data_IF_341660388249
#
_entry.id   IF_341660388249
#
_cell.length_a   1.000
_cell.length_b   1.000
_cell.length_c   1.000
_cell.angle_alpha   90.00
_cell.angle_beta   90.00
_cell.angle_gamma   90.00
#
_symmetry.space_group_name_H-M   'P 1'
#
loop_
_entity.id
_entity.type
_entity.pdbx_description
1 polymer ?
#
# COMPACT_ATOMS: atom_id res chain seq x y z
N UNK A 1 12.60 12.20 13.30
CA UNK A 1 11.18 11.85 12.51
C UNK A 1 11.21 10.27 12.05
N UNK A 2 10.29 9.72 12.04
CA UNK A 2 9.73 8.41 11.31
C UNK A 2 9.64 8.69 9.66
N UNK A 3 10.13 7.18 9.34
CA UNK A 3 10.19 6.95 8.05
C UNK A 3 8.94 7.10 7.03
N UNK A 4 9.03 7.02 5.75
CA UNK A 4 8.23 6.96 5.15
C UNK A 4 8.00 5.48 4.16
N UNK A 5 7.80 4.61 4.26
CA UNK A 5 7.75 3.15 3.82
C UNK A 5 6.69 2.71 2.86
N UNK A 6 6.70 1.79 2.50
CA UNK A 6 6.01 1.21 1.04
C UNK A 6 6.38 -0.14 0.83
N UNK A 7 5.53 -0.78 1.47
CA UNK A 7 5.52 -2.60 1.06
C UNK A 7 4.30 -3.07 0.06
N UNK A 8 5.12 -3.25 -1.09
CA UNK A 8 4.06 -3.68 -2.18
C UNK A 8 4.24 -5.25 -2.71
N UNK A 9 2.99 -5.67 -2.92
CA UNK A 9 3.62 -6.92 -3.94
C UNK A 9 3.56 -6.29 -5.56
N UNK A 10 4.59 -7.22 -6.21
CA UNK A 10 4.61 -7.18 -7.55
C UNK A 10 4.98 -8.23 -8.14
N UNK A 11 4.31 -8.25 -9.50
CA UNK A 11 4.77 -9.22 -10.30
C UNK A 11 6.30 -9.18 -10.45
N UNK A 12 6.30 -10.22 -11.57
CA UNK A 12 8.31 -10.17 -12.00
C UNK A 12 8.33 -9.36 -13.29
N UNK A 13 7.52 -8.96 -13.67
CA UNK A 13 6.94 -8.24 -15.05
C UNK A 13 6.75 -7.01 -14.17
N UNK A 14 6.42 -6.26 -13.55
CA UNK A 14 6.54 -5.36 -12.81
C UNK A 14 5.56 -4.74 -12.50
N UNK A 15 4.21 -5.32 -12.40
CA UNK A 15 3.05 -4.74 -12.23
C UNK A 15 2.42 -5.35 -10.66
N UNK A 16 1.72 -3.99 -10.30
CA UNK A 16 1.49 -4.13 -8.75
C UNK A 16 -0.38 -4.59 -8.74
N UNK A 17 -0.91 -4.60 -10.15
CA UNK A 17 -2.51 -4.99 -10.28
C UNK A 17 -2.32 -5.26 -11.37
N UNK A 18 -3.11 -6.21 -11.95
CA UNK A 18 -3.69 -6.29 -13.55
C UNK A 18 -4.67 -5.13 -14.05
N UNK A 19 -4.53 -5.75 -15.86
CA UNK A 19 -5.68 -4.73 -16.18
C UNK A 19 -6.95 -4.95 -15.95
N UNK A 20 -7.68 -3.90 -16.59
CA UNK A 20 -9.16 -3.72 -16.64
C UNK A 20 -9.53 -3.83 -14.71
N UNK A 21 -8.96 -2.66 -14.13
CA UNK A 21 -9.71 -3.09 -12.89
C UNK A 21 -10.51 -2.25 -12.68
N UNK A 22 -11.53 -2.77 -11.92
CA UNK A 22 -13.11 -2.09 -11.79
C UNK A 22 -13.40 -2.62 -9.77
N UNK A 23 -14.83 -2.32 -9.47
CA UNK A 23 -15.38 -2.02 -8.23
C UNK A 23 -15.74 -3.43 -8.16
N UNK A 24 -16.09 -4.29 -9.30
CA UNK A 24 -16.27 -5.75 -8.71
C UNK A 24 -14.64 -6.27 -8.73
N UNK A 25 -13.79 -5.90 -9.64
CA UNK A 25 -12.34 -6.47 -9.68
C UNK A 25 -11.10 -5.28 -8.88
N UNK A 26 -11.02 -5.00 -7.70
CA UNK A 26 -10.35 -3.76 -7.48
C UNK A 26 -8.94 -3.91 -8.13
N UNK A 27 -8.33 -5.34 -8.11
CA UNK A 27 -6.76 -5.74 -8.31
C UNK A 27 -6.85 -5.99 -9.91
N UNK A 28 -8.05 -5.83 -10.76
CA UNK A 28 -7.66 -6.45 -12.11
C UNK A 28 -7.71 -7.47 -12.55
N UNK A 29 -7.64 -7.83 -13.98
CA UNK A 29 -7.31 -9.75 -14.30
C UNK A 29 -6.17 -9.77 -13.68
N UNK A 30 -6.31 -11.16 -12.80
CA UNK A 30 -5.00 -11.85 -12.33
C UNK A 30 -4.61 -11.10 -11.51
N UNK A 31 -4.78 -9.63 -11.10
CA UNK A 31 -4.30 -9.24 -9.90
C UNK A 31 -3.96 -9.82 -8.26
N UNK A 32 -5.10 -10.38 -8.20
CA UNK A 32 -5.30 -10.74 -6.80
C UNK A 32 -4.08 -11.87 -6.64
N UNK A 33 -3.34 -12.82 -7.82
CA UNK A 33 -2.40 -14.05 -7.34
C UNK A 33 -1.23 -13.33 -7.03
N UNK A 34 -0.94 -11.98 -6.64
CA UNK A 34 0.06 -10.98 -6.25
C UNK A 34 -0.37 -11.40 -4.62
N UNK A 35 -1.44 -11.56 -3.99
CA UNK A 35 -1.45 -11.62 -2.59
C UNK A 35 -1.55 -13.36 -2.24
N UNK A 36 -1.50 -14.42 -3.10
CA UNK A 36 -1.43 -15.93 -2.82
C UNK A 36 -0.45 -16.18 -1.77
N UNK A 37 0.61 -15.42 -1.87
CA UNK A 37 1.70 -15.64 -1.12
C UNK A 37 1.37 -15.52 0.63
N UNK A 38 0.61 -13.99 0.77
CA UNK A 38 0.05 -13.80 2.47
C UNK A 38 -1.11 -14.41 2.38
N UNK A 39 -1.92 -14.90 1.71
CA UNK A 39 -3.49 -15.65 2.52
C UNK A 39 -3.17 -16.72 2.92
N UNK A 40 -2.45 -17.56 3.22
CA UNK A 40 -2.10 -18.87 3.99
C UNK A 40 -1.49 -18.36 5.00
N UNK A 41 -0.77 -17.19 5.34
CA UNK A 41 -0.36 -16.87 6.42
C UNK A 41 -1.15 -16.69 7.78
N UNK A 42 -0.72 -17.17 9.13
CA UNK A 42 -1.10 -17.13 10.35
C UNK A 42 -1.75 -15.83 10.40
N UNK A 43 -1.00 -14.67 10.40
CA UNK A 43 -1.60 -13.55 10.74
C UNK A 43 -2.11 -12.61 9.75
N UNK A 44 -2.32 -13.32 9.07
CA UNK A 44 -3.49 -12.76 7.84
C UNK A 44 -5.16 -13.43 7.85
N UNK A 45 -5.02 -14.63 8.13
CA UNK A 45 -5.80 -15.40 8.25
C UNK A 45 -6.56 -14.98 9.59
N UNK A 46 -5.46 -14.48 10.71
CA UNK A 46 -6.84 -13.87 12.30
C UNK A 46 -7.07 -12.86 11.77
N UNK A 47 -6.50 -11.79 10.95
CA UNK A 47 -6.97 -10.35 10.91
C UNK A 47 -8.42 -10.80 10.10
N UNK A 48 -8.47 -11.97 9.48
CA UNK A 48 -10.01 -12.05 8.64
C UNK A 48 -10.65 -13.20 9.40
N UNK A 49 -10.56 -13.37 10.57
CA UNK A 49 -11.53 -14.21 11.46
C UNK A 49 -11.55 -15.51 11.29
N UNK A 50 -10.37 -15.89 10.98
CA UNK A 50 -9.68 -17.11 9.78
C UNK A 50 -9.06 -18.08 10.90
N UNK A 51 -9.19 -19.53 11.37
CA UNK A 51 -8.46 -20.12 12.27
C UNK A 51 -7.40 -20.87 11.47
N UNK A 52 -5.98 -21.12 12.31
CA UNK A 52 -4.94 -21.60 11.33
C UNK A 52 -4.26 -20.76 10.98
N UNK A 53 -3.18 -21.43 9.43
CA UNK A 53 -2.27 -21.09 9.03
C UNK A 53 -1.14 -20.95 8.79
N UNK A 54 -0.25 -20.73 8.04
CA UNK A 54 1.67 -20.69 7.81
C UNK A 54 2.25 -20.33 8.90
N UNK A 55 2.99 -20.35 9.44
CA UNK A 55 4.28 -19.44 10.10
C UNK A 55 5.58 -19.82 9.10
N UNK A 56 6.21 -18.85 8.42
CA UNK A 56 7.27 -18.98 7.54
C UNK A 56 7.96 -17.90 7.72
N UNK A 57 9.09 -18.07 7.22
CA UNK A 57 9.73 -16.27 6.68
C UNK A 57 9.02 -14.96 6.32
N UNK A 58 7.86 -15.22 5.70
CA UNK A 58 7.22 -14.07 5.44
C UNK A 58 6.17 -13.53 6.73
N UNK A 59 6.42 -14.20 7.48
CA UNK A 59 5.41 -14.03 9.00
C UNK A 59 6.24 -13.21 9.59
N UNK A 60 7.56 -12.95 9.71
CA UNK A 60 8.40 -11.94 10.47
C UNK A 60 8.24 -10.87 9.30
N UNK A 61 8.96 -10.60 8.03
CA UNK A 61 8.39 -9.64 7.06
C UNK A 61 7.25 -8.97 7.60
N UNK A 62 5.93 -9.73 7.67
CA UNK A 62 4.50 -8.69 8.14
C UNK A 62 4.76 -8.10 9.14
N UNK A 63 5.23 -8.98 10.17
CA UNK A 63 5.23 -8.38 11.60
C UNK A 63 6.05 -7.32 11.68
N UNK A 64 7.04 -7.22 11.02
CA UNK A 64 7.93 -6.12 10.91
C UNK A 64 7.77 -4.94 10.13
N UNK A 65 6.83 -5.00 8.97
CA UNK A 65 6.14 -3.80 8.39
C UNK A 65 4.96 -3.89 8.95
N UNK A 66 4.20 -4.24 10.31
CA UNK A 66 3.36 -3.40 10.83
C UNK A 66 3.95 -3.21 12.34
N UNK A 67 5.09 -3.22 12.31
CA UNK A 67 5.57 -2.32 13.34
C UNK A 67 5.82 -1.35 14.13
N UNK A 68 5.75 -0.23 14.63
CA UNK A 68 6.11 1.11 14.82
C UNK A 68 5.13 1.83 13.70
N UNK A 69 4.20 1.26 13.06
CA UNK A 69 3.31 2.33 12.35
C UNK A 69 2.48 3.47 13.23
N UNK A 70 2.11 4.63 12.62
CA UNK A 70 1.75 5.63 13.16
C UNK A 70 0.41 6.13 12.31
N UNK A 71 0.52 6.42 11.22
CA UNK A 71 -0.42 6.35 10.14
C UNK A 71 -0.14 5.93 8.88
N UNK A 72 -1.26 5.78 7.85
CA UNK A 72 -0.71 5.75 6.69
C UNK A 72 -1.72 6.52 5.42
N UNK A 73 -0.41 6.30 4.35
CA UNK A 73 -0.89 7.37 3.53
C UNK A 73 -1.65 6.42 1.83
N UNK A 74 -2.78 6.63 1.05
CA UNK A 74 -2.79 6.03 0.11
C UNK A 74 -3.45 6.68 -0.63
N UNK A 75 -2.86 6.32 -2.06
CA UNK A 75 -3.85 6.93 -3.38
C UNK A 75 -5.64 6.13 -3.51
N UNK A 76 -6.54 7.18 -3.85
CA UNK A 76 -7.60 7.23 -4.21
C UNK A 76 -8.31 5.82 -4.68
N UNK A 77 -7.33 5.18 -5.71
CA UNK A 77 -8.18 3.58 -6.40
C UNK A 77 -7.71 2.66 -5.45
N UNK A 78 -6.92 2.76 -4.41
CA UNK A 78 -6.76 2.02 -3.50
C UNK A 78 -7.87 2.21 -2.58
N UNK A 79 -8.16 3.19 -2.06
CA UNK A 79 -9.44 3.38 -1.22
C UNK A 79 -11.06 2.82 -1.68
N UNK A 80 -10.92 3.28 -3.19
CA UNK A 80 -11.95 2.89 -4.09
C UNK A 80 -13.32 3.96 -4.11
N UNK A 81 -14.31 3.95 -4.72
CA UNK A 81 -14.58 3.07 -5.64
C UNK A 81 -13.51 3.43 -6.92
N UNK A 82 -12.78 2.32 -7.63
CA UNK A 82 -11.85 2.48 -8.72
C UNK A 82 -12.45 3.40 -10.08
N UNK A 83 -11.41 3.88 -10.70
CA UNK A 83 -11.26 4.94 -11.66
C UNK A 83 -11.57 6.49 -11.29
N UNK A 84 -11.48 6.54 -9.81
CA UNK A 84 -11.14 7.99 -9.35
C UNK A 84 -12.34 8.82 -10.14
N UNK A 85 -12.41 9.66 -10.45
CA UNK A 85 -13.46 11.00 -10.49
C UNK A 85 -14.45 11.56 -9.48
N UNK A 86 -15.14 12.49 -9.54
CA UNK A 86 -16.04 12.66 -7.97
C UNK A 86 -16.67 11.63 -7.20
N UNK A 87 -16.71 11.38 -6.37
CA UNK A 87 -17.66 10.73 -4.78
C UNK A 87 -18.85 10.24 -6.16
N UNK A 88 -19.09 8.82 -6.13
CA UNK A 88 -20.33 8.39 -7.54
C UNK A 88 -21.20 7.60 -5.72
N UNK A 89 -20.34 7.54 -5.30
CA UNK A 89 -21.36 6.84 -3.74
C UNK A 89 -20.43 7.45 -2.59
N UNK A 90 -21.48 8.34 -1.84
CA UNK A 90 -21.47 8.94 -0.73
C UNK A 90 -21.24 8.17 0.40
N UNK A 91 -21.83 6.91 0.51
CA UNK A 91 -21.84 5.60 1.46
C UNK A 91 -20.52 5.01 1.12
N UNK A 92 -19.98 5.48 0.60
CA UNK A 92 -18.78 4.37 0.28
C UNK A 92 -17.73 4.41 1.39
N UNK A 93 -16.88 3.40 2.10
CA UNK A 93 -16.05 3.38 3.11
C UNK A 93 -14.51 2.71 3.04
N UNK A 94 -14.74 2.27 1.70
CA UNK A 94 -13.38 1.54 1.08
C UNK A 94 -13.80 0.18 1.07
N UNK A 95 -12.86 -1.17 1.03
CA UNK A 95 -13.25 -2.08 0.87
C UNK A 95 -12.99 -2.98 2.18
N UNK A 96 -12.68 -2.56 2.94
CA UNK A 96 -12.57 -3.40 4.39
C UNK A 96 -13.50 -3.47 5.39
N UNK A 97 -14.75 -3.15 4.76
CA UNK A 97 -16.04 -2.97 6.00
C UNK A 97 -16.07 -2.51 7.08
N UNK A 98 -16.61 -2.29 8.36
CA UNK A 98 -16.25 -1.32 9.08
C UNK A 98 -15.46 -1.49 9.56
N UNK A 99 -14.18 -2.62 9.80
CA UNK A 99 -13.68 -2.36 11.31
C UNK A 99 -11.81 -2.61 9.93
N UNK A 100 -11.48 -1.27 9.48
CA UNK A 100 -10.59 -1.76 8.61
C UNK A 100 -9.14 -1.85 9.78
N UNK A 101 -8.49 -2.61 8.65
CA UNK A 101 -7.28 -3.52 9.73
C UNK A 101 -5.75 -2.77 9.87
N UNK A 102 -5.95 -0.60 9.93
CA UNK A 102 -5.19 -0.22 10.02
C UNK A 102 -5.09 0.30 11.22
N UNK A 103 -6.27 0.38 12.12
CA UNK A 103 -6.43 1.50 13.34
C UNK A 103 -5.73 2.24 13.79
N UNK A 104 -5.12 3.04 12.84
CA UNK A 104 -4.50 4.27 13.01
C UNK A 104 -5.05 5.65 12.05
N UNK A 105 -4.80 6.59 12.02
CA UNK A 105 -5.02 8.03 10.95
C UNK A 105 -4.71 7.27 9.16
N UNK A 106 -5.70 7.20 8.31
CA UNK A 106 -4.81 7.11 7.15
C UNK A 106 -5.35 8.41 6.14
N UNK A 107 -4.43 8.65 5.67
CA UNK A 107 -5.06 10.00 4.55
C UNK A 107 -4.88 9.33 3.04
N UNK A 108 -6.10 9.82 2.16
CA UNK A 108 -6.11 9.34 1.22
C UNK A 108 -6.07 10.44 0.16
N UNK A 109 -4.69 9.98 -0.41
CA UNK A 109 -4.66 11.35 -1.70
C UNK A 109 -5.99 11.10 -2.61
N UNK A 110 -6.55 12.03 -2.89
CA UNK A 110 -7.36 12.43 -3.84
C UNK A 110 -7.71 13.98 -4.58
N UNK A 111 -8.26 14.25 -5.95
CA UNK A 111 -8.62 15.58 -6.08
C UNK A 111 -10.16 15.93 -5.73
N UNK A 112 -10.86 15.18 -5.01
CA UNK A 112 -12.31 15.77 -4.54
C UNK A 112 -12.22 15.58 -3.06
N UNK A 113 -12.64 16.52 -2.60
CA UNK A 113 -12.85 16.49 -1.07
C UNK A 113 -14.02 15.49 -0.64
N UNK A 114 -13.90 15.34 0.35
CA UNK A 114 -14.74 14.34 1.64
C UNK A 114 -14.74 14.53 3.33
N UNK A 115 -15.64 14.53 3.75
CA UNK A 115 -15.45 14.49 5.10
C UNK A 115 -14.97 13.49 5.95
N UNK A 116 -13.86 13.34 6.84
CA UNK A 116 -13.17 12.41 7.01
C UNK A 116 -14.24 11.02 7.53
N UNK A 117 -13.87 9.95 7.32
CA UNK A 117 -14.20 8.40 8.01
C UNK A 117 -13.83 8.06 9.45
N UNK A 118 -14.61 7.94 10.24
CA UNK A 118 -13.78 7.30 11.37
C UNK A 118 -15.10 6.17 11.16
N UNK A 119 -14.02 5.14 11.33
CA UNK A 119 -14.17 3.32 10.98
C UNK A 119 -14.31 2.93 12.47
N UNK A 120 -14.67 1.85 12.88
CA UNK A 120 -14.71 0.85 13.75
C UNK A 120 -12.97 0.32 14.27
N UNK A 121 -12.59 0.06 15.15
CA UNK A 121 -11.11 -0.03 15.87
C UNK A 121 -10.18 0.49 15.66
N UNK A 122 -10.92 2.10 15.30
CA UNK A 122 -9.83 3.33 15.63
C UNK A 122 -9.25 3.76 14.05
N UNK A 123 -9.71 3.39 13.35
CA UNK A 123 -8.96 3.74 11.54
C UNK A 123 -9.64 5.17 11.49
N UNK A 124 -9.38 6.46 11.48
CA UNK A 124 -9.53 7.31 10.43
C UNK A 124 -9.30 7.78 9.00
N UNK A 125 -9.76 7.71 8.23
CA UNK A 125 -9.64 7.86 6.68
C UNK A 125 -9.90 9.51 6.76
N UNK A 126 -8.44 10.21 6.19
CA UNK A 126 -8.74 11.79 5.89
C UNK A 126 -8.66 11.68 4.45
N UNK A 127 -9.32 12.86 3.88
CA UNK A 127 -9.37 13.15 2.63
C UNK A 127 -8.72 14.31 2.07
N UNK A 128 -7.35 14.10 1.30
CA UNK A 128 -6.44 15.32 1.59
C UNK A 128 -6.22 15.47 -0.23
N UNK A 129 -6.64 16.78 -0.31
CA UNK A 129 -6.52 16.95 -2.00
C UNK A 129 -5.51 18.86 -2.21
N UNK A 130 -4.90 18.70 -1.73
CA UNK A 130 -3.41 19.17 -1.72
C UNK A 130 -2.46 18.96 -2.19
N UNK A 131 -2.57 17.90 -2.48
CA UNK A 131 -1.45 16.47 -3.08
C UNK A 131 -0.69 16.15 -1.76
N UNK A 132 0.65 15.15 -2.57
CA UNK A 132 1.37 14.32 -1.60
C UNK A 132 1.89 15.16 -0.47
N UNK A 133 2.35 15.72 -0.77
CA UNK A 133 3.31 16.64 0.45
C UNK A 133 2.67 17.22 1.13
N UNK A 134 1.69 17.60 1.88
CA UNK A 134 0.85 18.10 2.69
C UNK A 134 0.15 16.43 2.95
N UNK A 135 -0.12 15.79 2.84
CA UNK A 135 -0.84 14.39 2.96
C UNK A 135 -0.02 13.78 3.75
N UNK A 136 1.16 13.70 3.27
CA UNK A 136 2.57 13.47 3.78
C UNK A 136 3.04 13.87 5.47
N UNK A 137 3.03 15.15 5.69
CA UNK A 137 3.07 16.38 6.45
C UNK A 137 1.88 15.94 7.45
N UNK A 138 0.50 16.12 7.53
CA UNK A 138 -0.81 15.74 8.03
C UNK A 138 -0.50 14.13 8.58
N UNK A 139 0.56 13.22 7.54
CA UNK A 139 0.37 12.28 7.98
C UNK A 139 1.98 11.62 9.00
N UNK A 140 2.96 12.07 8.90
CA UNK A 140 4.23 12.48 9.92
C UNK A 140 3.85 13.22 11.27
N UNK A 141 2.48 14.05 11.50
CA UNK A 141 2.30 14.56 12.65
C UNK A 141 1.32 13.75 13.44
N UNK A 142 0.30 13.02 12.83
CA UNK A 142 -0.07 11.92 13.18
C UNK A 142 0.15 10.56 13.90
N UNK A 143 1.18 10.11 13.47
CA UNK A 143 2.62 9.56 13.40
C UNK A 143 2.57 9.61 14.60
N UNK A 144 3.08 10.47 15.35
CA UNK A 144 3.76 10.72 16.54
C UNK A 144 5.14 10.56 17.12
N UNK A 145 5.70 10.44 15.24
CA UNK A 145 7.84 10.06 15.67
C UNK A 145 7.21 8.43 15.23
N UNK A 146 6.21 8.30 15.00
CA UNK A 146 6.21 6.60 14.42
C UNK A 146 6.46 6.73 12.92
N UNK A 147 6.53 5.49 12.11
CA UNK A 147 6.77 5.54 10.70
C UNK A 147 5.24 5.52 10.21
N UNK A 148 5.17 6.35 8.73
CA UNK A 148 4.26 6.43 7.92
C UNK A 148 4.31 5.25 6.92
N UNK A 149 3.00 4.47 6.76
CA UNK A 149 3.68 3.78 5.72
C UNK A 149 2.60 3.98 4.49
N UNK A 150 3.13 4.13 3.28
CA UNK A 150 2.35 4.21 2.16
C UNK A 150 1.76 3.06 1.09
N UNK A 151 0.56 2.93 1.34
CA UNK A 151 0.08 1.65 1.01
C UNK A 151 -0.39 1.37 -0.30
N UNK A 152 -0.32 2.33 -1.05
CA UNK A 152 -0.17 1.95 -2.34
C UNK A 152 -1.66 3.06 -3.17
N UNK A 153 -1.95 2.58 -4.41
CA UNK A 153 -1.66 2.23 -5.38
C UNK A 153 -0.31 2.62 -6.14
N UNK A 154 -0.07 1.68 -7.27
CA UNK A 154 1.21 2.14 -8.05
C UNK A 154 1.61 3.56 -8.67
N UNK A 155 0.57 4.81 -8.67
CA UNK A 155 0.56 5.89 -9.22
C UNK A 155 0.94 7.22 -8.37
N UNK A 156 0.43 6.30 -6.71
CA UNK A 156 0.88 7.26 -5.65
C UNK A 156 2.37 6.91 -4.97
N UNK A 157 3.05 5.88 -5.12
CA UNK A 157 4.24 5.11 -5.03
C UNK A 157 5.52 6.09 -6.08
N UNK A 158 4.57 5.85 -7.20
CA UNK A 158 5.68 6.87 -8.29
C UNK A 158 5.73 7.68 -8.34
N UNK A 159 4.93 8.90 -7.68
CA UNK A 159 4.78 9.99 -6.91
C UNK A 159 5.91 10.36 -5.77
N UNK A 160 5.62 9.66 -4.70
CA UNK A 160 6.51 9.96 -3.75
C UNK A 160 7.95 9.40 -4.08
N UNK A 161 8.38 8.55 -4.99
CA UNK A 161 9.11 7.90 -5.46
C UNK A 161 10.47 9.01 -6.51
N UNK A 162 9.32 9.98 -7.24
CA UNK A 162 9.56 10.92 -8.30
C UNK A 162 10.18 12.08 -6.96
N UNK A 163 9.18 12.37 -6.15
CA UNK A 163 9.65 13.68 -5.17
C UNK A 163 10.76 13.24 -4.42
N UNK A 164 11.28 11.89 -4.41
CA UNK A 164 12.18 11.35 -3.02
C UNK A 164 12.10 11.71 -1.95
N UNK A 165 10.78 11.45 -1.68
CA UNK A 165 10.18 11.69 -0.31
C UNK A 165 10.07 10.13 0.42
N UNK A 166 10.34 9.20 -0.47
CA UNK A 166 10.47 7.91 -0.30
C UNK A 166 11.38 7.09 0.99
N UNK A 167 11.60 6.86 1.84
CA UNK A 167 12.59 6.37 2.69
C UNK A 167 12.94 4.82 2.33
N UNK A 168 12.12 3.87 2.42
CA UNK A 168 12.04 2.69 2.72
C UNK A 168 11.21 1.56 1.55
N UNK A 169 11.39 1.06 0.75
CA UNK A 169 11.09 0.73 -0.22
C UNK A 169 11.34 -0.81 0.03
N UNK A 170 9.66 -1.84 0.11
CA UNK A 170 9.60 -3.59 0.53
C UNK A 170 9.27 -3.99 -0.82
N UNK A 171 9.66 -4.84 -1.88
CA UNK A 171 8.99 -4.98 -2.55
C UNK A 171 8.41 -6.80 -2.54
N UNK A 172 7.39 -7.79 -2.34
CA UNK A 172 7.35 -8.86 -2.36
C UNK A 172 6.91 -9.27 -3.87
N UNK A 173 8.09 -9.35 -4.40
CA UNK A 173 8.23 -9.88 -5.98
C UNK A 173 7.36 -11.53 -5.73
N UNK A 174 6.27 -11.59 -6.21
CA UNK A 174 6.15 -12.62 -6.64
C UNK A 174 6.13 -13.55 -7.86
N UNK A 175 6.38 -14.43 -8.19
CA UNK A 175 6.47 -15.49 -9.71
C UNK A 175 5.65 -15.57 -10.48
N UNK A 176 4.65 -14.55 -10.78
CA UNK A 176 4.16 -14.68 -11.72
C UNK A 176 4.02 -13.28 -12.62
N UNK A 177 4.01 -13.95 -14.20
CA UNK A 177 3.49 -12.46 -15.25
C UNK A 177 1.83 -11.91 -15.34
N UNK A 178 1.78 -10.84 -15.31
CA UNK A 178 0.53 -10.62 -15.80
C UNK A 178 0.11 -9.95 -16.96
N UNK A 179 1.61 -9.35 -17.62
CA UNK A 179 1.58 -8.92 -18.93
C UNK A 179 1.35 -7.63 -19.06
N UNK A 180 0.26 -7.12 -18.37
CA UNK A 180 -0.34 -5.66 -18.86
C UNK A 180 -0.80 -5.39 -17.01
N UNK A 181 -1.07 -4.13 -16.60
CA UNK A 181 -1.93 -2.85 -16.04
C UNK A 181 -1.06 -2.01 -15.04
N UNK A 182 -1.19 -1.99 -13.90
CA UNK A 182 -0.78 -0.79 -12.88
C UNK A 182 1.26 -1.33 -12.71
N UNK A 183 2.08 0.01 -13.37
CA UNK A 183 3.41 -0.42 -12.87
C UNK A 183 3.96 0.58 -11.89
N UNK A 184 4.80 0.04 -11.08
CA UNK A 184 5.36 1.25 -9.71
C UNK A 184 6.70 2.37 -10.57
N UNK A 185 7.37 1.96 -11.56
CA UNK A 185 7.92 2.46 -11.40
C UNK A 185 8.23 3.29 -13.00
N UNK A 186 6.93 3.40 -13.50
CA UNK A 186 6.44 4.01 -15.06
C UNK A 186 6.47 5.75 -14.10
N UNK A 187 6.72 6.34 -15.10
CA UNK A 187 6.64 7.98 -14.93
C UNK A 187 7.10 8.80 -13.64
N UNK A 188 8.41 8.19 -13.89
CA UNK A 188 9.47 8.38 -13.04
C UNK A 188 10.11 9.84 -13.38
N UNK A 189 10.47 10.15 -14.52
CA UNK A 189 10.67 11.20 -15.35
C UNK A 189 12.09 11.25 -15.12
N UNK A 190 12.91 12.15 -15.35
CA UNK A 190 13.90 12.49 -15.13
C UNK A 190 14.58 12.56 -13.20
N UNK A 191 13.86 11.68 -12.63
CA UNK A 191 14.26 11.56 -11.14
C UNK A 191 15.11 10.51 -10.88
N UNK A 192 16.73 10.38 -10.41
CA UNK A 192 17.48 9.59 -10.35
C UNK A 192 17.15 9.02 -8.83
N UNK A 193 16.70 7.93 -9.16
CA UNK A 193 15.91 7.14 -7.70
C UNK A 193 17.33 6.36 -7.50
N UNK A 194 18.05 6.45 -6.57
CA UNK A 194 18.81 4.96 -6.64
C UNK A 194 17.96 3.82 -5.43
N UNK A 195 18.48 2.91 -5.17
CA UNK A 195 18.35 1.75 -4.48
C UNK A 195 19.36 1.42 -4.13
N UNK A 196 19.40 1.12 -2.13
CA UNK A 196 20.80 0.44 -2.09
C UNK A 196 19.77 -0.95 -1.14
N UNK A 197 19.96 -2.07 -1.80
CA UNK A 197 19.45 -3.09 -1.04
C UNK A 197 19.65 -3.47 0.54
N UNK A 198 18.96 -3.48 0.92
CA UNK A 198 19.30 -4.01 2.54
C UNK A 198 18.99 -5.64 2.62
N UNK A 199 18.20 -6.18 2.48
CA UNK A 199 17.76 -7.42 2.46
C UNK A 199 17.17 -8.27 1.04
N UNK A 200 17.24 -9.44 0.93
CA UNK A 200 16.57 -10.14 0.20
C UNK A 200 16.44 -11.31 0.96
N UNK A 201 14.86 -11.91 1.42
CA UNK A 201 14.56 -12.99 1.64
C UNK A 201 13.51 -14.06 0.79
N UNK A 202 14.02 -15.22 0.93
CA UNK A 202 13.31 -16.19 0.27
C UNK A 202 11.89 -16.32 0.78
N UNK A 203 11.02 -16.46 0.87
CA UNK A 203 10.16 -17.65 1.34
C UNK A 203 9.09 -18.06 0.03
N UNK A 204 8.05 -19.36 0.18
CA UNK A 204 7.15 -19.54 -0.21
C UNK A 204 6.10 -18.84 -1.02
N UNK A 205 6.50 -18.80 -2.71
CA UNK A 205 5.82 -18.43 -3.43
C UNK A 205 5.99 -16.60 -3.30
N UNK A 206 7.22 -16.34 -3.01
CA UNK A 206 7.85 -14.91 -3.12
C UNK A 206 9.29 -14.49 -2.66
N UNK A 207 9.76 -13.37 -2.97
CA UNK A 207 11.08 -13.14 -2.76
C UNK A 207 11.16 -11.47 -2.00
N UNK A 208 11.11 -11.34 -1.20
CA UNK A 208 10.80 -9.84 -0.15
C UNK A 208 12.30 -9.52 -0.84
N UNK A 209 12.22 -7.83 -1.18
CA UNK A 209 13.40 -7.03 -1.06
C UNK A 209 13.34 -5.81 -1.15
N UNK A 210 13.91 -5.59 0.57
CA UNK A 210 13.73 -4.33 1.08
C UNK A 210 15.29 -3.35 0.56
N UNK A 211 14.78 -2.79 0.54
CA UNK A 211 15.73 -1.49 -0.40
C UNK A 211 15.19 -0.21 0.45
N UNK A 212 16.69 1.04 0.92
CA UNK A 212 16.80 2.05 0.87
C UNK A 212 16.93 2.72 0.00
N UNK A 213 15.50 3.64 -0.09
CA UNK A 213 15.93 4.89 -1.58
C UNK A 213 16.75 6.01 -1.28
N UNK A 214 17.90 5.71 -1.74
CA UNK A 214 18.58 7.36 -1.73
C UNK A 214 18.67 8.28 -2.67
N UNK A 215 18.55 9.69 -2.34
CA UNK A 215 17.82 11.02 -3.02
C UNK A 215 19.49 11.40 -2.83
#
# INVERSE_FOLDING_TARGET
MGKLRCDISISLDGFVAGPNQSDENPLGEGGERLHDWVVPLAAWREAHEKQGGEVNASSQIIDEARANVGAGVMGRNMFGPVGGGPWRDEQWTGWWGDDPPYHYPVFVVTHYPRDPLEMEGGTTFHFVTDGIEPALERARKAAGGKDVMLWGGGQIVQQYLAAGLLDELELHLVPVLLGDGARIFDNLGNAEVQLEQVRAVEAPGVTHLKYRVVT
#
